data_IF_833787876261
#
_entry.id   IF_833787876261
#
_cell.length_a   1.000
_cell.length_b   1.000
_cell.length_c   1.000
_cell.angle_alpha   90.00
_cell.angle_beta   90.00
_cell.angle_gamma   90.00
#
_symmetry.space_group_name_H-M   'P 1'
#
loop_
_entity.id
_entity.type
_entity.pdbx_description
1 polymer ?
#
# COMPACT_ATOMS: atom_id res chain seq x y z
N UNK A 1 -12.50 -15.07 -15.33
CA UNK A 1 -13.08 -14.16 -14.23
C UNK A 1 -13.24 -14.72 -13.15
N UNK A 2 -13.77 -14.66 -11.81
CA UNK A 2 -14.33 -15.10 -11.04
C UNK A 2 -15.95 -15.24 -10.89
N UNK A 3 -16.29 -15.97 -11.49
CA UNK A 3 -17.85 -16.44 -10.89
C UNK A 3 -18.26 -16.88 -9.39
N UNK A 4 -18.79 -15.94 -9.34
CA UNK A 4 -19.07 -16.18 -7.55
C UNK A 4 -20.22 -17.48 -7.11
N UNK A 5 -21.04 -17.88 -8.39
CA UNK A 5 -21.77 -19.07 -8.08
C UNK A 5 -21.49 -19.89 -7.95
N UNK A 6 -20.20 -20.46 -8.30
CA UNK A 6 -19.23 -21.02 -8.81
C UNK A 6 -17.98 -21.20 -8.51
N UNK A 7 -17.45 -20.56 -7.67
CA UNK A 7 -15.61 -20.43 -7.39
C UNK A 7 -14.69 -21.51 -7.46
N UNK A 8 -13.75 -21.48 -8.39
CA UNK A 8 -12.99 -22.65 -7.85
C UNK A 8 -11.78 -21.90 -7.60
N UNK A 9 -10.33 -23.01 -7.34
CA UNK A 9 -9.15 -22.13 -6.69
C UNK A 9 -8.64 -21.61 -7.94
N UNK A 10 -8.35 -22.46 -9.04
CA UNK A 10 -8.05 -21.72 -10.42
C UNK A 10 -8.73 -20.48 -10.56
N UNK A 11 -10.19 -20.14 -10.49
CA UNK A 11 -10.75 -18.79 -10.70
C UNK A 11 -10.55 -17.72 -10.00
N UNK A 12 -10.08 -18.47 -8.30
CA UNK A 12 -9.61 -17.61 -7.52
C UNK A 12 -8.47 -17.11 -7.68
N UNK A 13 -7.23 -17.54 -7.92
CA UNK A 13 -6.16 -17.17 -8.61
C UNK A 13 -6.28 -16.41 -9.96
N UNK A 14 -6.51 -16.51 -11.15
CA UNK A 14 -6.32 -16.67 -11.94
C UNK A 14 -7.22 -15.05 -12.61
N UNK A 15 -8.33 -15.18 -12.05
CA UNK A 15 -9.05 -14.03 -11.92
C UNK A 15 -8.53 -12.60 -11.82
N UNK A 16 -6.74 -12.72 -11.09
CA UNK A 16 -6.51 -11.02 -10.32
C UNK A 16 -5.34 -10.98 -12.29
N UNK A 17 -5.15 -11.72 -13.00
CA UNK A 17 -4.09 -11.80 -14.51
C UNK A 17 -5.25 -11.45 -15.21
N UNK A 18 -6.29 -11.56 -15.32
CA UNK A 18 -7.58 -11.25 -16.16
C UNK A 18 -7.57 -9.31 -16.51
N UNK A 19 -7.50 -9.65 -17.86
CA UNK A 19 -8.27 -7.77 -17.63
C UNK A 19 -9.54 -7.66 -19.51
N UNK A 20 -9.83 -6.86 -18.84
CA UNK A 20 -11.13 -7.00 -19.79
C UNK A 20 -11.30 -5.77 -20.83
N UNK A 21 -10.51 -4.60 -20.44
CA UNK A 21 -9.90 -3.49 -21.26
C UNK A 21 -8.21 -3.34 -21.33
N UNK A 22 -7.66 -2.65 -22.18
CA UNK A 22 -6.27 -2.73 -22.62
C UNK A 22 -5.51 -1.67 -21.85
N UNK A 23 -6.55 -0.06 -21.78
CA UNK A 23 -6.11 0.82 -20.21
C UNK A 23 -5.91 0.76 -19.40
N UNK A 24 -6.81 -0.58 -19.08
CA UNK A 24 -7.27 -1.28 -17.28
C UNK A 24 -5.26 -1.96 -17.08
N UNK A 25 -5.18 -2.86 -18.20
CA UNK A 25 -4.21 -3.37 -17.88
C UNK A 25 -3.00 -2.71 -17.94
N UNK A 26 -2.68 -1.62 -18.84
CA UNK A 26 -1.86 -1.09 -18.99
C UNK A 26 -1.30 -0.27 -17.99
N UNK A 27 -2.70 0.27 -16.92
CA UNK A 27 -2.64 1.32 -15.99
C UNK A 27 -1.70 0.35 -14.84
N UNK A 28 -2.27 -1.12 -14.78
CA UNK A 28 -2.06 -1.63 -13.70
C UNK A 28 -0.33 -2.58 -13.87
N UNK A 29 -0.06 -2.57 -15.27
CA UNK A 29 1.37 -2.84 -15.55
C UNK A 29 2.48 -1.53 -14.87
N UNK A 30 2.25 -0.48 -15.15
CA UNK A 30 3.03 1.28 -15.75
C UNK A 30 2.55 0.99 -13.79
N UNK A 31 1.29 0.84 -13.24
CA UNK A 31 1.73 0.94 -11.62
C UNK A 31 2.71 -0.34 -11.12
N UNK A 32 2.77 -1.52 -11.38
CA UNK A 32 3.62 -2.51 -10.58
C UNK A 32 4.88 -2.13 -11.24
N UNK A 33 5.17 -1.83 -12.55
CA UNK A 33 6.73 -1.35 -12.63
C UNK A 33 7.20 -0.34 -12.37
N UNK A 34 6.92 0.87 -11.77
CA UNK A 34 6.57 1.89 -10.56
C UNK A 34 6.68 1.08 -9.41
N UNK A 35 5.95 0.97 -8.51
CA UNK A 35 5.62 0.91 -6.99
C UNK A 35 6.59 -0.76 -6.62
N UNK A 36 6.45 -1.54 -7.57
CA UNK A 36 7.24 -2.75 -6.97
C UNK A 36 8.93 -2.51 -6.96
N UNK A 37 9.49 -1.72 -7.89
CA UNK A 37 10.70 -1.67 -7.59
C UNK A 37 11.53 -0.45 -6.76
N UNK A 38 10.28 0.37 -6.67
CA UNK A 38 10.57 1.41 -5.49
C UNK A 38 10.52 0.96 -3.92
N UNK A 39 9.19 -0.08 -3.94
CA UNK A 39 9.01 -0.61 -2.60
C UNK A 39 10.65 -1.93 -2.55
N UNK A 40 11.17 -1.92 -3.62
CA UNK A 40 12.58 -3.21 -3.63
C UNK A 40 13.49 -2.08 -2.96
N UNK A 41 13.87 -1.04 -4.03
CA UNK A 41 14.76 -0.12 -3.69
C UNK A 41 14.54 0.15 -2.07
N UNK A 42 13.57 0.76 -1.31
CA UNK A 42 13.83 1.34 -0.02
C UNK A 42 14.00 -0.16 1.10
N UNK A 43 13.56 -0.93 0.58
CA UNK A 43 13.73 -2.23 1.31
C UNK A 43 15.52 -2.54 1.40
N UNK A 44 16.15 -2.48 -0.24
CA UNK A 44 17.37 -2.83 -0.35
C UNK A 44 18.14 -1.89 0.76
N UNK A 45 17.73 -0.35 0.32
CA UNK A 45 18.91 0.63 1.22
C UNK A 45 18.55 0.79 2.75
N UNK A 46 17.53 -0.22 3.20
CA UNK A 46 17.26 -0.01 4.39
C UNK A 46 17.32 -1.20 5.38
N UNK A 47 18.42 -2.26 4.04
CA UNK A 47 18.70 -3.48 4.80
C UNK A 47 17.84 -4.56 5.38
N UNK A 48 16.38 -4.24 4.83
CA UNK A 48 15.17 -5.38 4.44
C UNK A 48 14.94 -6.06 3.37
N UNK A 49 15.99 -6.33 2.89
CA UNK A 49 16.00 -7.25 1.41
C UNK A 49 15.35 -8.91 1.71
N UNK A 50 15.05 -9.18 2.87
CA UNK A 50 14.18 -10.34 3.50
C UNK A 50 13.12 -10.03 3.44
N UNK A 51 12.45 -9.23 3.68
CA UNK A 51 10.84 -8.51 4.06
C UNK A 51 10.46 -8.51 2.31
N UNK A 52 11.50 -7.85 1.75
CA UNK A 52 11.11 -7.45 0.44
C UNK A 52 10.42 -8.72 -0.59
N UNK A 53 11.75 -9.81 -0.23
CA UNK A 53 11.57 -11.24 -1.10
C UNK A 53 10.39 -12.08 -0.59
N UNK A 54 10.14 -12.44 0.87
CA UNK A 54 8.83 -12.91 1.54
C UNK A 54 7.44 -12.15 1.38
N UNK A 55 7.45 -10.79 1.11
CA UNK A 55 6.61 -10.30 0.96
C UNK A 55 6.01 -10.14 -0.55
N UNK A 56 7.05 -10.26 -1.65
CA UNK A 56 6.80 -10.57 -3.01
C UNK A 56 6.81 -12.17 -3.46
N UNK A 57 6.82 -12.75 -2.98
CA UNK A 57 6.53 -14.42 -3.16
C UNK A 57 5.00 -14.40 -2.62
N UNK A 58 4.83 -14.21 -0.92
CA UNK A 58 3.17 -14.42 -0.84
C UNK A 58 2.05 -13.05 -1.51
N UNK A 59 2.55 -12.09 -2.01
CA UNK A 59 1.76 -11.48 -2.59
C UNK A 59 1.09 -11.57 -4.06
N UNK A 60 2.58 -12.66 -4.19
CA UNK A 60 2.05 -13.42 -6.00
C UNK A 60 1.32 -14.51 -5.72
N UNK A 61 1.75 -15.05 -4.51
CA UNK A 61 1.35 -16.67 -4.38
C UNK A 61 -0.08 -16.41 -3.42
N UNK A 62 0.19 -15.89 -2.20
CA UNK A 62 -1.28 -16.24 -1.13
C UNK A 62 -2.50 -15.17 -1.67
N UNK A 63 -1.49 -13.60 -1.84
CA UNK A 63 -2.84 -12.43 -1.86
C UNK A 63 -3.51 -12.83 -2.86
N UNK A 64 -3.88 -13.26 -4.04
CA UNK A 64 -4.54 -13.54 -4.73
C UNK A 64 -6.10 -14.35 -4.26
N UNK A 65 -5.58 -15.45 -3.47
CA UNK A 65 -6.87 -16.17 -2.80
C UNK A 65 -7.81 -15.38 -1.68
N UNK A 66 -6.94 -14.46 -1.01
CA UNK A 66 -6.91 -13.77 0.27
C UNK A 66 -7.96 -12.80 -0.34
N UNK A 67 -7.62 -12.24 -1.26
CA UNK A 67 -8.62 -11.24 -1.77
C UNK A 67 -10.00 -11.65 -2.32
N UNK A 68 -9.80 -12.88 -3.20
CA UNK A 68 -11.04 -13.76 -3.61
C UNK A 68 -12.00 -14.24 -2.33
N UNK A 69 -11.10 -14.58 -1.65
CA UNK A 69 -12.00 -15.08 -0.28
C UNK A 69 -13.03 -14.27 0.39
N UNK A 70 -12.02 -13.19 0.42
CA UNK A 70 -12.56 -11.81 1.62
C UNK A 70 -13.97 -10.97 0.26
N UNK A 71 -13.53 -10.55 -0.90
CA UNK A 71 -14.46 -10.41 -1.91
C UNK A 71 -15.92 -11.59 -1.84
N UNK A 72 -15.67 -12.59 -1.79
CA UNK A 72 -16.48 -13.81 -1.96
C UNK A 72 -17.41 -13.54 -0.35
N UNK A 73 -17.17 -13.27 0.54
CA UNK A 73 -17.85 -13.08 1.73
C UNK A 73 -18.36 -12.00 1.79
N UNK A 74 -17.87 -10.71 1.34
CA UNK A 74 -18.62 -9.59 1.11
C UNK A 74 -19.52 -9.90 -0.39
N UNK A 75 -20.78 -10.18 -0.40
CA UNK A 75 -21.40 -10.34 -1.48
C UNK A 75 -21.74 -8.99 -2.41
N UNK A 76 -21.33 -8.46 -3.37
CA UNK A 76 -22.33 -7.23 -4.04
C UNK A 76 -21.79 -7.73 -5.57
N UNK A 77 -22.86 -7.09 -5.90
CA UNK A 77 -22.47 -6.94 -7.33
C UNK A 77 -21.29 -6.05 -8.00
N UNK A 78 -20.25 -6.91 -7.88
CA UNK A 78 -18.81 -6.37 -8.78
C UNK A 78 -18.67 -7.57 -9.10
N UNK A 79 -17.80 -7.32 -9.85
CA UNK A 79 -16.87 -8.53 -10.58
C UNK A 79 -15.80 -8.76 -10.35
N UNK A 80 -14.85 -9.83 -9.60
CA UNK A 80 -13.66 -9.41 -9.69
C UNK A 80 -12.94 -10.14 -10.77
N UNK A 81 -11.80 -9.15 -11.31
CA UNK A 81 -10.78 -9.19 -12.34
C UNK A 81 -9.68 -8.23 -11.35
N UNK A 82 -8.88 -8.23 -12.65
CA UNK A 82 -7.46 -7.64 -13.07
C UNK A 82 -6.46 -7.53 -11.90
N UNK A 83 -5.64 -7.20 -11.73
CA UNK A 83 -3.77 -7.43 -10.57
C UNK A 83 -4.14 -6.42 -9.77
N UNK A 84 -4.69 -5.39 -9.71
CA UNK A 84 -4.60 -4.04 -8.77
C UNK A 84 -5.10 -4.07 -7.45
N UNK A 85 -5.95 -5.44 -6.58
CA UNK A 85 -5.27 -5.66 -5.31
C UNK A 85 -4.16 -5.70 -5.51
N UNK A 86 -3.53 -6.69 -6.00
CA UNK A 86 -2.16 -7.51 -5.63
C UNK A 86 -1.26 -5.93 -5.53
N UNK A 87 -1.47 -5.45 -6.77
CA UNK A 87 -1.03 -4.02 -6.57
C UNK A 87 -0.88 -3.11 -5.29
N UNK A 88 -2.42 -3.43 -4.98
CA UNK A 88 -2.62 -2.19 -3.25
C UNK A 88 -1.64 -3.32 -2.30
N UNK A 89 -1.73 -4.18 -2.39
CA UNK A 89 -0.59 -5.03 -1.62
C UNK A 89 0.66 -4.69 -1.34
N UNK A 90 1.09 -4.47 -2.93
CA UNK A 90 2.75 -3.89 -3.15
C UNK A 90 2.80 -2.34 -2.63
N UNK A 91 1.86 -1.66 -2.84
CA UNK A 91 1.75 -0.39 -1.96
C UNK A 91 1.46 -0.40 -0.22
N UNK A 92 1.50 -1.06 -0.13
CA UNK A 92 0.93 -1.16 1.64
C UNK A 92 2.41 -1.73 2.13
N UNK A 93 3.40 -2.20 1.20
CA UNK A 93 4.36 -2.86 1.69
C UNK A 93 5.26 -1.59 1.02
N UNK A 94 5.16 -0.86 0.14
CA UNK A 94 5.79 0.30 -0.31
C UNK A 94 5.72 1.44 0.89
N UNK A 95 4.48 1.37 1.48
CA UNK A 95 4.25 2.47 2.59
C UNK A 95 5.04 2.20 4.24
N UNK A 96 5.56 0.75 4.32
CA UNK A 96 5.91 0.38 5.17
C UNK A 96 7.80 0.47 5.04
N UNK A 97 7.61 -0.09 3.89
CA UNK A 97 9.22 0.16 3.49
C UNK A 97 10.00 1.93 3.37
N UNK A 98 8.94 2.58 2.67
CA UNK A 98 9.05 3.88 2.90
C UNK A 98 9.34 4.30 4.54
N UNK A 99 8.57 3.76 5.31
CA UNK A 99 8.87 4.36 7.11
C UNK A 99 10.03 3.81 7.20
N UNK A 100 10.51 2.50 7.22
CA UNK A 100 11.76 1.80 7.07
C UNK A 100 12.57 2.25 7.03
N UNK A 101 12.55 3.11 5.23
CA UNK A 101 13.59 3.59 4.76
C UNK A 101 14.26 5.37 5.47
N UNK A 102 12.99 5.75 6.00
CA UNK A 102 13.20 7.14 6.39
C UNK A 102 14.04 6.78 8.06
N UNK A 103 13.21 6.06 8.87
CA UNK A 103 14.22 5.21 10.20
C UNK A 103 15.25 4.79 10.17
N UNK A 104 16.08 4.99 9.01
CA UNK A 104 17.32 4.23 8.69
C UNK A 104 18.09 5.62 8.62
N UNK A 105 17.64 6.38 7.39
CA UNK A 105 18.54 7.84 7.31
C UNK A 105 18.80 8.37 8.44
N UNK A 106 17.22 8.40 9.22
CA UNK A 106 17.18 9.42 9.99
C UNK A 106 18.14 9.20 11.47
N UNK A 107 18.39 7.85 11.22
CA UNK A 107 18.96 7.23 12.84
C UNK A 107 17.90 7.13 13.81
N UNK A 108 16.41 7.76 13.65
CA UNK A 108 15.23 7.53 14.72
C UNK A 108 14.76 6.46 14.98
N UNK A 109 15.19 5.96 16.08
CA UNK A 109 14.34 4.66 16.03
C UNK A 109 12.42 4.88 16.61
N UNK A 110 11.98 5.35 15.66
CA UNK A 110 10.82 5.12 16.48
C UNK A 110 10.11 4.05 16.39
N UNK A 111 11.01 3.26 16.64
CA UNK A 111 10.43 1.68 16.63
C UNK A 111 9.36 1.36 16.27
N UNK A 112 8.76 0.21 16.36
CA UNK A 112 7.99 -0.56 15.60
C UNK A 112 6.45 -0.24 16.01
N UNK A 113 5.80 0.41 17.04
CA UNK A 113 4.64 0.70 17.47
C UNK A 113 4.54 1.82 16.60
N UNK A 114 5.40 2.39 15.70
CA UNK A 114 4.88 3.75 15.21
C UNK A 114 4.73 3.41 13.33
N UNK A 115 5.09 2.51 12.86
CA UNK A 115 4.88 2.07 11.74
C UNK A 115 3.37 2.10 11.33
N UNK A 116 2.32 1.59 12.15
CA UNK A 116 0.57 1.41 12.35
C UNK A 116 0.65 3.21 11.79
N UNK A 117 1.18 4.48 12.00
CA UNK A 117 0.94 5.66 11.89
C UNK A 117 1.11 5.90 10.43
N UNK A 118 2.14 5.62 10.11
CA UNK A 118 2.11 5.60 8.37
C UNK A 118 1.01 4.51 7.74
N UNK A 119 0.46 3.84 8.07
CA UNK A 119 -0.33 3.04 7.66
C UNK A 119 -1.52 3.95 7.85
N UNK A 120 -2.03 4.22 8.74
CA UNK A 120 -3.20 5.25 8.56
C UNK A 120 -3.51 6.32 8.27
N UNK A 121 -2.46 7.55 8.11
CA UNK A 121 -1.73 8.50 7.32
C UNK A 121 -2.34 8.25 5.41
N UNK A 122 -1.95 6.60 5.28
CA UNK A 122 -1.94 6.30 3.96
C UNK A 122 -3.41 5.87 3.75
N UNK A 123 -4.25 5.34 4.85
CA UNK A 123 -5.90 5.31 4.91
C UNK A 123 -6.30 6.74 4.80
N UNK A 124 -5.80 7.98 5.58
CA UNK A 124 -6.22 8.97 5.14
C UNK A 124 -6.01 9.77 3.79
N UNK A 125 -5.08 9.30 3.13
CA UNK A 125 -4.78 9.89 1.87
C UNK A 125 -5.83 9.37 0.93
N UNK A 126 -6.40 7.77 1.57
CA UNK A 126 -6.87 7.13 0.32
C UNK A 126 -8.86 7.32 0.57
N UNK A 127 -9.00 7.65 1.71
CA UNK A 127 -10.32 8.24 2.22
C UNK A 127 -10.45 9.77 1.28
N UNK A 128 -9.76 10.64 2.08
CA UNK A 128 -9.61 11.99 1.30
C UNK A 128 -9.60 12.12 -0.97
N UNK A 129 -9.10 10.52 -1.06
CA UNK A 129 -9.13 10.35 -2.69
C UNK A 129 -10.65 10.08 -3.04
N UNK A 130 -11.23 9.95 -2.14
CA UNK A 130 -12.59 9.21 -2.10
C UNK A 130 -13.33 10.12 -1.53
N UNK A 131 -13.21 11.05 -0.82
CA UNK A 131 -13.90 11.69 -0.06
C UNK A 131 -14.97 12.88 -1.44
N UNK A 132 -14.67 13.34 -2.21
CA UNK A 132 -15.55 13.87 -3.02
C UNK A 132 -16.45 13.08 -3.50
N UNK A 133 -16.68 11.56 -3.75
CA UNK A 133 -17.73 10.97 -3.90
C UNK A 133 -18.66 10.23 -2.72
N UNK A 134 -18.31 10.50 -1.50
CA UNK A 134 -18.92 10.15 -0.37
C UNK A 134 -18.70 10.72 1.02
N UNK A 135 -19.27 11.48 1.90
CA UNK A 135 -19.16 11.40 2.93
C UNK A 135 -18.55 10.25 4.21
N UNK A 136 -18.57 8.93 3.71
CA UNK A 136 -17.31 7.92 3.97
C UNK A 136 -16.19 8.11 3.87
N UNK A 137 -15.85 8.68 3.22
CA UNK A 137 -14.13 8.70 2.32
C UNK A 137 -14.05 10.22 3.25
N UNK A 138 -14.65 10.95 3.58
CA UNK A 138 -14.17 12.03 4.37
C UNK A 138 -14.00 11.72 6.02
N UNK A 139 -15.13 10.89 6.33
CA UNK A 139 -14.76 10.77 8.07
C UNK A 139 -13.97 8.94 8.07
N UNK A 140 -13.34 8.82 6.73
CA UNK A 140 -12.45 7.87 7.15
C UNK A 140 -11.19 8.80 7.15
N UNK A 141 -11.43 9.41 6.23
CA UNK A 141 -9.82 10.31 6.43
C UNK A 141 -9.69 10.93 7.77
N UNK A 142 -10.86 11.70 8.39
CA UNK A 142 -10.45 12.13 10.04
C UNK A 142 -10.44 11.43 10.61
N UNK A 143 -10.97 10.04 10.91
CA UNK A 143 -10.70 9.17 11.59
C UNK A 143 -9.71 9.13 11.58
N UNK A 144 -8.49 8.39 10.49
CA UNK A 144 -7.32 7.90 10.13
C UNK A 144 -6.50 8.78 10.80
N UNK A 145 -6.74 10.55 10.44
CA UNK A 145 -5.89 11.31 10.82
C UNK A 145 -5.28 11.19 12.43
N UNK A 146 -7.04 10.94 13.18
CA UNK A 146 -7.31 11.42 14.50
C UNK A 146 -6.28 10.19 15.12
N UNK A 147 -6.06 8.92 14.42
CA UNK A 147 -5.29 7.90 14.77
C UNK A 147 -3.80 8.18 15.17
N UNK A 148 -3.35 8.44 14.00
CA UNK A 148 -1.77 9.32 13.32
C UNK A 148 -1.85 10.71 14.30
N UNK A 149 -2.29 11.34 15.19
CA UNK A 149 -2.11 12.07 16.45
C UNK A 149 -1.91 11.23 17.34
N UNK A 150 -2.51 9.97 17.51
CA UNK A 150 -2.55 9.62 18.95
C UNK A 150 -1.15 9.05 18.94
N UNK A 151 -0.52 8.31 17.64
CA UNK A 151 0.96 8.15 17.70
C UNK A 151 1.48 9.38 17.40
N UNK A 152 1.54 10.34 17.04
CA UNK A 152 2.11 11.60 17.26
C UNK A 152 2.44 12.12 18.48
N UNK A 153 1.37 11.53 19.21
CA UNK A 153 1.44 12.31 20.58
C UNK A 153 2.32 11.41 21.52
N UNK A 154 2.82 10.34 21.59
CA UNK A 154 3.86 9.53 21.78
C UNK A 154 5.75 10.12 21.37
N UNK A 155 5.23 10.96 20.76
CA UNK A 155 6.74 11.63 19.99
C UNK A 155 7.06 12.82 20.50
N UNK A 156 6.07 13.59 21.07
CA UNK A 156 6.07 14.29 21.95
C UNK A 156 7.19 14.91 23.15
N UNK A 157 8.20 15.48 22.52
CA UNK A 157 9.62 15.55 23.30
C UNK A 157 10.77 14.97 22.44
N UNK A 158 10.55 14.31 21.38
CA UNK A 158 11.93 14.10 19.97
C UNK A 158 12.51 15.56 19.51
N UNK A 159 13.50 15.62 19.65
CA UNK A 159 14.26 16.97 19.56
C UNK A 159 13.69 17.13 17.66
N UNK A 160 13.25 18.41 17.59
CA UNK A 160 13.36 18.78 16.23
C UNK A 160 12.59 17.44 14.93
N UNK A 161 12.31 16.97 14.48
CA UNK A 161 11.94 16.15 13.85
C UNK A 161 12.30 16.16 12.15
N UNK A 162 11.77 17.50 11.71
CA UNK A 162 12.27 17.87 10.81
C UNK A 162 14.19 18.73 10.92
N UNK A 163 14.27 18.80 11.46
CA UNK A 163 15.83 18.83 11.68
C UNK A 163 16.67 17.64 11.06
N UNK A 164 15.67 16.78 12.23
CA UNK A 164 16.02 15.19 12.04
C UNK A 164 16.05 14.67 10.72
N UNK A 165 15.15 14.79 9.83
CA UNK A 165 14.84 14.24 8.71
C UNK A 165 15.68 15.14 7.97
N UNK A 166 15.95 16.51 7.69
CA UNK A 166 16.83 17.13 6.91
C UNK A 166 18.15 16.59 7.04
N UNK A 167 18.92 16.39 8.48
CA UNK A 167 20.23 15.54 8.73
C UNK A 167 20.48 14.51 8.73
N UNK A 168 19.02 13.94 8.25
CA UNK A 168 19.50 12.08 7.61
C UNK A 168 19.73 12.38 6.12
N UNK A 169 19.27 13.50 5.65
CA UNK A 169 19.67 13.06 4.40
C UNK A 169 21.16 14.23 3.74
N UNK A 170 21.50 14.88 4.85
CA UNK A 170 22.53 15.90 4.38
C UNK A 170 23.82 15.18 4.67
N UNK A 171 24.67 15.17 3.29
CA UNK A 171 25.42 14.29 2.82
C UNK A 171 25.51 13.07 2.67
N UNK A 172 24.03 12.10 2.61
CA UNK A 172 23.33 10.92 2.14
C UNK A 172 24.09 10.71 0.30
N UNK A 173 24.65 9.85 0.10
CA UNK A 173 24.89 9.62 -1.29
C UNK A 173 23.81 9.83 -2.27
N UNK A 174 24.02 10.12 -3.32
CA UNK A 174 23.28 10.45 -4.78
C UNK A 174 22.45 9.34 -4.63
N UNK A 175 21.27 9.88 -4.77
CA UNK A 175 19.89 8.72 -5.22
C UNK A 175 19.18 8.50 -4.31
N UNK A 176 19.67 8.86 -3.25
CA UNK A 176 19.20 8.48 -1.54
C UNK A 176 17.51 9.43 -1.21
N UNK A 177 17.73 10.73 -1.71
CA UNK A 177 17.17 11.66 -1.39
C UNK A 177 15.94 11.66 -2.64
N UNK A 178 16.14 11.24 -3.53
CA UNK A 178 15.52 11.22 -4.84
C UNK A 178 14.40 10.07 -4.69
N UNK A 179 15.12 8.84 -4.25
CA UNK A 179 14.11 7.57 -3.80
C UNK A 179 13.77 7.80 -2.58
N UNK A 180 13.85 8.88 -1.41
CA UNK A 180 12.80 9.21 -0.73
C UNK A 180 11.67 9.88 -1.19
N UNK A 181 12.14 10.97 -2.60
CA UNK A 181 11.22 11.98 -3.12
C UNK A 181 10.22 10.84 -3.78
N UNK A 182 10.87 10.10 -4.76
CA UNK A 182 9.64 8.81 -5.52
C UNK A 182 8.80 8.21 -4.11
N UNK A 183 9.42 7.46 -3.16
CA UNK A 183 8.66 7.06 -2.21
C UNK A 183 7.62 7.75 -1.69
N UNK A 184 7.83 9.02 -1.17
CA UNK A 184 6.80 9.96 -1.08
C UNK A 184 5.66 10.39 -1.84
N UNK A 185 6.49 10.89 -2.90
CA UNK A 185 5.06 11.14 -4.12
C UNK A 185 4.23 9.76 -4.36
N UNK A 186 4.84 8.71 -4.36
CA UNK A 186 4.17 7.71 -4.64
C UNK A 186 3.03 7.32 -3.58
N UNK A 187 3.64 7.55 -2.29
CA UNK A 187 2.79 7.02 -1.01
C UNK A 187 1.58 8.32 -1.01
N UNK A 188 1.72 9.72 -1.11
CA UNK A 188 0.64 10.55 -1.45
C UNK A 188 -0.20 10.57 -2.68
N UNK A 189 0.70 10.17 -3.66
CA UNK A 189 -0.16 10.56 -5.47
C UNK A 189 -1.16 9.24 -5.87
N UNK A 190 -0.07 7.98 -5.71
CA UNK A 190 -0.76 6.97 -6.18
C UNK A 190 -1.92 6.66 -5.75
N UNK A 191 -2.62 6.72 -4.39
CA UNK A 191 -4.09 6.65 -4.06
C UNK A 191 -5.24 7.44 -5.00
N UNK A 192 -4.28 8.28 -5.80
CA UNK A 192 -5.19 9.38 -6.29
C UNK A 192 -5.48 8.63 -7.68
N UNK A 193 -4.91 7.75 -7.96
CA UNK A 193 -5.00 6.84 -9.89
C UNK A 193 -5.47 5.77 -8.99
N UNK A 194 -5.38 5.39 -8.39
CA UNK A 194 -6.15 3.74 -7.69
C UNK A 194 -7.49 3.97 -7.34
N UNK A 195 -7.41 4.82 -6.61
CA UNK A 195 -9.39 5.36 -6.40
C UNK A 195 -10.14 6.38 -6.91
N UNK A 196 -10.17 6.41 -7.69
CA UNK A 196 -10.53 6.98 -9.17
C UNK A 196 -12.37 7.48 -8.71
N UNK A 197 -12.74 8.77 -8.50
CA UNK A 197 -14.04 9.29 -8.10
C UNK A 197 -15.07 8.62 -9.32
N UNK A 198 -15.17 8.34 -10.23
CA UNK A 198 -15.77 7.67 -11.25
C UNK A 198 -15.16 6.09 -11.43
N UNK A 199 -16.03 4.95 -10.67
CA UNK A 199 -14.96 3.52 -10.83
C UNK A 199 -15.78 2.99 -12.20
N UNK A 200 -16.58 3.05 -13.04
CA UNK A 200 -16.85 2.67 -13.72
C UNK A 200 -16.81 3.18 -15.64
N UNK A 201 -15.55 3.91 -15.05
CA UNK A 201 -14.54 4.79 -16.42
C UNK A 201 -14.07 3.64 -17.25
N UNK A 202 -14.22 3.84 -18.27
CA UNK A 202 -13.49 3.34 -19.65
C UNK A 202 -13.80 1.65 -19.68
N UNK A 203 -15.02 1.30 -19.99
CA UNK A 203 -16.25 0.15 -19.79
C UNK A 203 -15.27 -1.22 -18.84
N UNK A 204 -14.36 -0.85 -17.83
CA UNK A 204 -14.14 -1.68 -17.13
C UNK A 204 -14.46 -1.13 -15.14
N UNK A 205 -15.03 -1.53 -14.54
CA UNK A 205 -15.43 -1.69 -12.67
C UNK A 205 -14.24 -1.63 -12.04
N UNK A 206 -13.75 -0.74 -11.22
CA UNK A 206 -12.83 -0.73 -10.73
C UNK A 206 -13.31 -0.95 -8.77
N UNK A 207 -12.60 -2.45 -8.46
CA UNK A 207 -13.37 -2.83 -7.06
C UNK A 207 -12.47 -2.09 -6.02
N UNK A 208 -12.80 -0.56 -5.61
CA UNK A 208 -11.74 0.33 -4.71
C UNK A 208 -12.06 -0.63 -3.32
N UNK A 209 -12.99 -1.98 -2.88
CA UNK A 209 -13.26 -2.75 -1.92
C UNK A 209 -11.61 -3.94 -1.89
N UNK A 210 -11.39 -4.26 -3.02
CA UNK A 210 -10.46 -5.30 -3.11
C UNK A 210 -9.44 -4.52 -3.20
N UNK A 211 -9.23 -3.31 -3.51
CA UNK A 211 -8.00 -2.37 -3.48
C UNK A 211 -7.83 -1.69 -2.25
N UNK A 212 -8.81 -1.47 -1.43
CA UNK A 212 -9.12 -0.93 0.30
C UNK A 212 -7.62 -2.13 0.79
N UNK A 213 -8.69 -3.43 0.51
CA UNK A 213 -8.27 -4.63 1.07
C UNK A 213 -6.87 -5.38 0.60
N UNK A 214 -6.27 -4.63 -0.34
CA UNK A 214 -4.76 -4.88 -0.67
C UNK A 214 -3.91 -4.35 -0.21
N UNK A 215 -4.04 -2.68 -0.05
CA UNK A 215 -3.56 -2.17 0.92
C UNK A 215 -3.81 -2.58 2.14
N UNK A 216 -4.55 -2.64 3.26
CA UNK A 216 -4.26 -3.62 4.32
C UNK A 216 -3.70 -4.66 4.74
N UNK A 217 -4.01 -5.79 3.58
CA UNK A 217 -3.56 -6.89 3.71
C UNK A 217 -1.57 -7.01 3.32
N UNK A 218 -1.18 -6.30 2.51
CA UNK A 218 -0.42 -5.86 2.12
C UNK A 218 0.62 -5.43 3.21
N UNK A 219 0.25 -4.39 3.83
CA UNK A 219 0.94 -3.93 5.09
C UNK A 219 0.86 -4.15 5.64
N UNK A 220 -0.52 -5.08 6.56
CA UNK A 220 -0.17 -5.86 7.95
C UNK A 220 0.49 -7.26 7.81
N UNK A 221 0.65 -8.28 6.72
CA UNK A 221 1.36 -9.13 6.68
C UNK A 221 2.65 -8.50 6.88
N UNK A 222 3.54 -7.70 5.57
CA UNK A 222 4.88 -7.20 6.01
C UNK A 222 5.02 -6.42 7.25
N UNK A 223 4.33 -5.88 8.37
CA UNK A 223 4.69 -5.30 9.36
C UNK A 223 4.45 -6.41 10.44
N UNK A 224 3.68 -7.69 9.94
CA UNK A 224 3.86 -8.73 10.95
C UNK A 224 5.34 -9.71 10.47
N UNK A 225 5.48 -9.76 9.50
CA UNK A 225 7.09 -10.03 9.04
C UNK A 225 8.40 -9.06 9.90
N UNK A 226 7.81 -7.68 9.83
CA UNK A 226 8.76 -7.33 10.60
C UNK A 226 8.74 -7.61 12.07
N UNK A 227 7.76 -7.58 12.83
CA UNK A 227 7.63 -8.05 14.23
C UNK A 227 8.38 -9.70 14.69
N UNK A 228 8.21 -10.09 13.48
CA UNK A 228 8.65 -11.97 13.43
C UNK A 228 9.74 -12.03 13.15
N UNK A 229 11.04 -11.02 13.12
CA UNK A 229 12.15 -11.94 12.29
C UNK A 229 12.70 -12.62 12.94
N UNK A 230 11.95 -14.10 12.05
CA UNK A 230 12.56 -15.16 12.09
C UNK A 230 14.28 -15.20 12.94
N UNK A 231 14.03 -16.34 13.79
CA UNK A 231 15.23 -16.46 14.67
C UNK A 231 16.10 -17.07 13.96
#
# INVERSE_FOLDING_TARGET
VLDYTEPTLVTAYTAHFVHHAEAHLATNLASYAVVVPTAYLLCLFSDRRRLFRAAFVSFLVALPFGLSALNLLFIRRAVTYGFSGVVMGYFGLLTLALFCYVEQQTGVDAGERHAPAVFFLGTAVIGAAVAPTTSAGAAVAVAALAVVGLYARGLVGAADPLARLRSGFVGAPPGHLELCTVGTLLFLGYPLIAFPTDPFRGGAVVNLYTHLLGYALGFISAYGFRLFPGR
#
